data_IF_150665888994
#
_entry.id   IF_150665888994
#
_cell.length_a   1.000
_cell.length_b   1.000
_cell.length_c   1.000
_cell.angle_alpha   90.00
_cell.angle_beta   90.00
_cell.angle_gamma   90.00
#
_symmetry.space_group_name_H-M   'P 1'
#
loop_
_entity.id
_entity.type
_entity.pdbx_description
1 polymer ?
#
# COMPACT_ATOMS: atom_id res chain seq x y z
N UNK A 1 55.92 39.65 -33.30
CA UNK A 1 54.69 39.53 -31.96
C UNK A 1 54.09 38.63 -31.66
N UNK A 2 54.30 37.61 -31.20
CA UNK A 2 53.73 37.58 -30.00
C UNK A 2 52.23 37.18 -29.83
N UNK A 3 52.01 35.95 -29.78
CA UNK A 3 50.39 34.92 -29.74
C UNK A 3 49.48 36.03 -29.29
N UNK A 4 47.99 35.25 -29.51
CA UNK A 4 47.85 34.48 -28.64
C UNK A 4 46.40 33.75 -29.47
N UNK A 5 46.14 32.53 -29.12
CA UNK A 5 45.09 31.34 -29.06
C UNK A 5 44.08 31.70 -28.68
N UNK A 6 42.72 31.65 -29.43
CA UNK A 6 41.22 31.36 -28.89
C UNK A 6 40.94 30.02 -29.24
N UNK A 7 41.00 28.78 -28.44
CA UNK A 7 40.31 27.31 -28.16
C UNK A 7 39.12 27.95 -27.29
N UNK A 8 37.98 27.72 -28.28
CA UNK A 8 36.63 28.30 -27.69
C UNK A 8 36.31 26.48 -27.15
N UNK A 9 36.37 26.35 -25.89
CA UNK A 9 36.29 25.79 -24.84
C UNK A 9 34.42 25.55 -25.22
N UNK A 10 33.58 24.87 -26.05
CA UNK A 10 32.59 24.57 -26.04
C UNK A 10 32.26 24.05 -24.54
N UNK A 11 31.82 24.88 -23.80
CA UNK A 11 31.39 24.19 -21.96
C UNK A 11 30.21 23.29 -22.78
N UNK A 12 30.28 21.96 -22.41
CA UNK A 12 29.32 20.86 -22.63
C UNK A 12 28.38 21.31 -21.05
N UNK A 13 26.95 21.69 -21.91
CA UNK A 13 26.06 22.15 -20.72
C UNK A 13 25.36 20.84 -20.58
N UNK A 14 26.27 19.95 -19.46
CA UNK A 14 25.88 18.77 -18.46
C UNK A 14 24.50 19.63 -18.12
N UNK A 15 23.06 19.65 -18.41
CA UNK A 15 21.84 19.90 -17.42
C UNK A 15 22.46 18.80 -16.24
N UNK A 16 23.02 19.11 -15.03
CA UNK A 16 22.47 18.34 -14.14
C UNK A 16 20.75 18.08 -14.00
N UNK A 17 20.75 17.07 -14.52
CA UNK A 17 19.11 16.33 -13.94
C UNK A 17 19.15 16.47 -12.26
N UNK A 18 18.85 17.66 -12.23
CA UNK A 18 18.14 17.45 -10.51
C UNK A 18 17.32 15.82 -10.26
N UNK A 19 17.67 15.10 -9.44
CA UNK A 19 17.56 14.31 -8.59
C UNK A 19 16.15 14.31 -8.51
N UNK A 20 14.93 13.86 -8.96
CA UNK A 20 13.67 14.07 -8.84
C UNK A 20 13.47 13.45 -7.24
N UNK A 21 13.08 14.21 -6.84
CA UNK A 21 12.57 13.40 -4.89
C UNK A 21 11.63 12.13 -4.82
N UNK A 22 12.48 11.65 -4.40
CA UNK A 22 12.34 9.85 -4.26
C UNK A 22 10.62 9.86 -3.99
N UNK A 23 10.03 9.48 -4.91
CA UNK A 23 8.58 8.69 -4.90
C UNK A 23 8.85 7.81 -3.82
N UNK A 24 7.49 8.12 -2.38
CA UNK A 24 7.13 7.56 -1.47
C UNK A 24 6.42 6.51 -1.77
N UNK A 25 6.14 5.30 -2.16
CA UNK A 25 5.24 4.15 -1.93
C UNK A 25 5.43 4.11 -0.51
N UNK A 26 3.80 3.97 0.38
CA UNK A 26 3.46 3.41 1.12
C UNK A 26 2.92 2.32 1.25
N UNK A 27 3.67 0.72 2.20
CA UNK A 27 3.03 -0.45 2.02
C UNK A 27 2.42 -0.62 3.27
N UNK A 28 1.11 -0.67 3.71
CA UNK A 28 0.06 -1.34 4.86
C UNK A 28 0.34 -2.95 4.94
N UNK A 29 0.54 -3.06 5.54
CA UNK A 29 0.56 -4.85 5.80
C UNK A 29 -0.31 -5.11 7.24
N UNK A 30 -1.24 -6.35 7.17
CA UNK A 30 -2.84 -6.78 8.24
C UNK A 30 -0.91 -8.05 9.13
N UNK A 31 -1.67 -7.73 10.36
CA UNK A 31 -1.40 -9.40 10.95
C UNK A 31 -1.60 -10.76 10.12
N UNK A 32 -0.48 -11.77 10.08
CA UNK A 32 -1.31 -12.97 9.63
C UNK A 32 -2.24 -13.48 10.14
N UNK A 33 -3.76 -13.42 9.56
CA UNK A 33 -4.89 -14.24 9.95
C UNK A 33 -4.57 -16.03 9.66
N UNK A 34 -4.49 -17.02 10.17
CA UNK A 34 -4.94 -18.30 10.25
C UNK A 34 -6.13 -19.03 10.44
N UNK A 35 -6.46 -20.16 9.51
CA UNK A 35 -7.63 -20.37 9.07
C UNK A 35 -7.54 -21.95 8.85
N UNK A 36 -8.33 -22.16 7.93
CA UNK A 36 -8.64 -23.49 7.21
C UNK A 36 -8.74 -23.69 6.04
N UNK A 37 -7.82 -24.49 5.34
CA UNK A 37 -7.72 -24.64 3.91
C UNK A 37 -9.00 -24.34 2.85
N UNK A 38 -9.42 -23.61 2.14
CA UNK A 38 -10.70 -23.92 1.05
C UNK A 38 -11.32 -22.18 1.80
N UNK A 39 -11.32 -21.98 2.96
CA UNK A 39 -11.88 -20.43 3.59
C UNK A 39 -11.80 -19.70 2.51
N UNK A 40 -12.85 -18.86 2.59
CA UNK A 40 -13.04 -17.66 2.16
C UNK A 40 -12.44 -16.88 2.36
N UNK A 41 -11.43 -16.05 1.64
CA UNK A 41 -10.57 -14.71 2.95
C UNK A 41 -11.09 -13.66 1.48
N UNK A 42 -11.42 -12.16 2.35
CA UNK A 42 -12.01 -11.21 2.00
C UNK A 42 -11.10 -9.90 2.31
N UNK A 43 -10.54 -9.48 1.72
CA UNK A 43 -9.50 -8.15 1.76
C UNK A 43 -10.21 -6.55 1.59
N UNK A 44 -10.88 -5.72 2.21
CA UNK A 44 -11.53 -4.87 2.10
C UNK A 44 -10.69 -3.34 2.50
N UNK A 45 -10.46 -2.22 2.11
CA UNK A 45 -10.34 -0.70 2.68
C UNK A 45 -11.82 -0.18 2.52
N UNK A 46 -12.08 0.12 4.04
CA UNK A 46 -13.39 0.95 3.98
C UNK A 46 -12.74 2.98 4.38
N UNK A 47 -13.33 3.24 4.10
CA UNK A 47 -13.21 4.90 4.58
C UNK A 47 -11.48 5.37 4.62
N UNK A 48 -10.95 4.45 3.33
CA UNK A 48 -9.45 5.42 3.23
C UNK A 48 -9.66 6.67 2.06
N UNK A 49 -10.50 6.90 1.75
CA UNK A 49 -11.11 7.65 0.64
C UNK A 49 -11.33 9.16 0.07
N UNK A 50 -10.90 9.89 0.78
CA UNK A 50 -10.81 11.00 0.74
C UNK A 50 -9.54 11.64 0.92
N UNK A 51 -8.38 12.22 0.41
CA UNK A 51 -7.59 13.10 0.62
C UNK A 51 -8.20 14.22 1.00
N UNK A 52 -7.46 14.81 2.44
CA UNK A 52 -8.26 16.37 2.11
C UNK A 52 -8.50 17.06 1.75
N UNK A 53 -7.71 17.10 0.39
CA UNK A 53 -8.22 17.83 -1.02
C UNK A 53 -9.49 17.34 -1.70
N UNK A 54 -10.13 16.21 -1.10
CA UNK A 54 -11.20 15.42 -1.88
C UNK A 54 -10.90 14.61 -3.34
N UNK A 55 -9.66 14.67 -3.68
CA UNK A 55 -9.39 13.74 -5.08
C UNK A 55 -9.11 12.25 -4.67
N UNK A 56 -9.64 11.50 -5.99
CA UNK A 56 -9.62 10.11 -5.63
C UNK A 56 -8.34 9.52 -5.54
N UNK A 57 -7.86 9.05 -4.84
CA UNK A 57 -6.68 8.08 -5.15
C UNK A 57 -7.00 7.05 -5.54
N UNK A 58 -6.12 6.29 -6.98
CA UNK A 58 -6.21 5.24 -6.62
C UNK A 58 -4.97 4.45 -5.58
N UNK A 59 -5.80 3.21 -5.51
CA UNK A 59 -4.98 2.47 -4.46
C UNK A 59 -4.76 0.87 -5.15
N UNK A 60 -3.84 -0.33 -4.50
CA UNK A 60 -3.91 -1.29 -4.88
C UNK A 60 -3.55 -2.40 -3.50
N UNK A 61 -5.06 -3.27 -3.73
CA UNK A 61 -5.25 -4.11 -2.78
C UNK A 61 -4.91 -5.83 -3.10
N UNK A 62 -4.09 -6.38 -2.25
CA UNK A 62 -3.57 -7.31 -2.26
C UNK A 62 -4.04 -8.38 -1.23
N UNK A 63 -4.07 -10.03 -1.40
CA UNK A 63 -4.23 -11.18 -0.84
C UNK A 63 -2.74 -12.09 -0.67
N UNK A 64 -1.89 -11.86 0.55
CA UNK A 64 -0.93 -12.73 -0.06
C UNK A 64 -1.02 -13.64 1.20
N UNK A 65 -0.47 -15.02 0.92
CA UNK A 65 0.21 -16.10 1.47
C UNK A 65 1.06 -15.95 2.53
N UNK A 66 1.38 -17.06 3.06
CA UNK A 66 2.82 -17.05 4.57
C UNK A 66 3.58 -16.71 3.70
N UNK A 67 4.52 -16.80 2.90
CA UNK A 67 5.38 -16.62 1.94
C UNK A 67 5.63 -15.55 0.90
N UNK A 68 4.29 -14.41 0.88
CA UNK A 68 4.24 -12.94 0.88
C UNK A 68 3.83 -13.29 -1.17
N UNK A 69 3.40 -14.13 -1.19
CA UNK A 69 2.87 -14.89 -3.05
C UNK A 69 1.28 -14.30 -2.88
N UNK A 70 1.42 -13.57 -3.94
CA UNK A 70 -0.08 -13.00 -4.51
C UNK A 70 -1.24 -13.71 -4.61
N UNK A 71 -1.85 -14.26 -3.74
CA UNK A 71 -2.83 -14.88 -3.69
C UNK A 71 -4.18 -13.92 -4.94
N UNK A 72 -4.43 -12.87 -4.65
CA UNK A 72 -5.47 -11.76 -5.46
C UNK A 72 -5.11 -10.33 -5.36
N UNK A 73 -5.52 -9.67 -6.21
CA UNK A 73 -5.27 -8.40 -6.20
C UNK A 73 -6.26 -7.82 -7.15
N UNK A 74 -6.31 -6.28 -6.51
CA UNK A 74 -7.49 -5.42 -7.35
C UNK A 74 -6.69 -4.30 -7.38
N UNK A 75 -6.90 -3.42 -8.26
CA UNK A 75 -6.89 -2.02 -8.24
C UNK A 75 -7.59 -1.22 -8.44
N UNK A 76 -7.98 0.46 -7.81
CA UNK A 76 -9.03 0.91 -7.79
C UNK A 76 -8.97 1.99 -6.96
N UNK A 77 -10.11 3.15 -7.09
CA UNK A 77 -10.14 3.87 -6.26
C UNK A 77 -10.79 3.97 -5.00
N UNK A 78 -10.67 3.90 -4.12
CA UNK A 78 -11.55 4.35 -2.35
C UNK A 78 -11.93 5.18 -2.67
N UNK A 79 -13.54 5.07 -2.24
CA UNK A 79 -14.65 6.54 -1.84
C UNK A 79 -15.43 6.04 -0.50
N UNK A 80 -16.30 6.71 -0.28
CA UNK A 80 -17.17 6.60 1.35
C UNK A 80 -18.49 5.48 0.66
N UNK A 81 -18.23 5.67 -0.81
CA UNK A 81 -19.99 5.06 -0.87
C UNK A 81 -19.11 3.64 -1.83
N UNK A 82 -17.92 3.57 -2.37
CA UNK A 82 -17.17 2.54 -2.70
C UNK A 82 -16.34 2.01 -2.01
N UNK A 83 -16.06 1.18 -1.31
CA UNK A 83 -15.35 0.07 -0.51
C UNK A 83 -14.15 -0.80 -1.67
N UNK A 84 -12.82 -0.37 -1.43
CA UNK A 84 -11.95 -1.66 -2.45
C UNK A 84 -11.82 -3.08 -2.30
N UNK A 85 -12.57 -3.77 -2.88
CA UNK A 85 -12.64 -5.14 -2.27
C UNK A 85 -12.16 -6.16 -3.09
N UNK A 86 -11.44 -7.21 -2.84
CA UNK A 86 -10.91 -8.56 -3.25
C UNK A 86 -11.05 -9.40 -2.43
N UNK A 87 -11.34 -10.78 -2.89
CA UNK A 87 -11.76 -11.72 -2.57
C UNK A 87 -10.92 -13.48 -2.51
N UNK A 88 -10.70 -14.39 -2.44
CA UNK A 88 -10.02 -15.23 -3.13
C UNK A 88 -9.83 -16.73 -1.80
N UNK A 89 -9.89 -17.72 -2.43
CA UNK A 89 -9.73 -19.00 -1.56
C UNK A 89 -8.88 -19.13 -0.78
N UNK A 90 -8.25 -19.70 0.70
CA UNK A 90 -7.04 -20.13 1.00
C UNK A 90 -6.45 -21.47 0.19
N UNK A 91 -5.63 -21.15 0.13
CA UNK A 91 -4.97 -22.68 -0.86
C UNK A 91 -4.64 -23.43 0.04
N UNK A 92 -4.20 -22.77 2.17
CA UNK A 92 -3.87 -23.91 2.89
C UNK A 92 -4.43 -22.99 4.34
N UNK A 93 -4.43 -24.03 5.35
CA UNK A 93 -4.42 -23.19 7.03
C UNK A 93 -3.43 -22.61 7.18
N UNK A 94 -2.76 -22.01 6.65
CA UNK A 94 -1.15 -21.02 6.94
C UNK A 94 -2.13 -19.16 7.28
N UNK A 95 -1.15 -18.80 7.50
CA UNK A 95 -1.86 -17.09 8.02
C UNK A 95 -1.36 -16.18 6.51
N UNK A 96 -2.61 -16.02 5.94
CA UNK A 96 -2.90 -15.09 5.11
C UNK A 96 -2.70 -13.52 5.70
N UNK A 97 -2.03 -12.62 4.18
CA UNK A 97 -2.16 -11.09 4.83
C UNK A 97 -2.88 -10.22 3.71
N UNK A 98 -3.57 -9.46 4.50
CA UNK A 98 -3.64 -8.27 3.47
C UNK A 98 -2.20 -6.90 2.97
N UNK A 99 -2.58 -6.94 1.97
CA UNK A 99 -1.68 -5.72 2.10
C UNK A 99 -2.25 -4.69 0.86
N UNK A 100 -2.10 -3.22 1.72
CA UNK A 100 -2.65 -2.11 0.36
C UNK A 100 -1.21 -1.64 0.17
N UNK A 101 -1.22 -1.08 -1.06
CA UNK A 101 -0.67 0.08 -1.51
C UNK A 101 -0.99 1.34 -1.86
N UNK A 102 -0.28 2.44 -1.45
CA UNK A 102 -0.42 3.83 -1.54
C UNK A 102 0.44 4.66 -2.68
N UNK A 103 0.06 4.87 -4.09
CA UNK A 103 1.10 5.73 -4.31
C UNK A 103 1.99 6.69 -4.07
N UNK A 104 2.72 6.92 -4.68
CA UNK A 104 3.68 7.71 -4.32
C UNK A 104 2.58 9.37 -4.11
N UNK A 105 2.91 10.61 -3.62
CA UNK A 105 2.82 11.42 -3.48
C UNK A 105 0.76 11.90 -3.05
N UNK A 106 0.17 10.78 -3.02
CA UNK A 106 -0.73 10.84 -2.13
C UNK A 106 -0.64 11.76 -1.01
N UNK A 107 -1.52 13.21 -1.37
CA UNK A 107 -1.57 13.77 -0.19
C UNK A 107 -2.12 13.29 1.04
N UNK A 108 -2.17 14.25 2.36
CA UNK A 108 -2.74 13.87 3.98
C UNK A 108 -4.01 12.56 3.19
N UNK A 109 -3.76 11.21 3.97
CA UNK A 109 -4.87 10.30 3.73
C UNK A 109 -5.89 10.45 4.88
N UNK A 110 -7.44 10.94 4.90
CA UNK A 110 -7.69 10.18 5.98
C UNK A 110 -7.99 9.19 6.48
N UNK A 111 -7.67 8.60 7.99
CA UNK A 111 -8.10 7.84 8.75
C UNK A 111 -9.10 6.67 8.01
N UNK A 112 -7.78 5.86 7.06
CA UNK A 112 -8.94 4.25 6.86
C UNK A 112 -8.99 3.10 7.43
N UNK A 113 -9.62 2.48 7.03
CA UNK A 113 -9.64 1.05 7.74
C UNK A 113 -9.12 -0.51 6.94
N UNK A 114 -8.26 -0.86 7.10
CA UNK A 114 -7.71 -2.07 5.80
C UNK A 114 -8.20 -3.64 6.77
N UNK A 115 -9.03 -4.33 6.41
CA UNK A 115 -9.66 -5.26 6.95
C UNK A 115 -9.61 -6.70 6.38
N UNK A 116 -8.85 -7.64 6.88
CA UNK A 116 -9.15 -9.29 6.03
C UNK A 116 -9.85 -9.86 6.98
N UNK A 117 -11.10 -10.63 6.39
CA UNK A 117 -11.81 -11.60 7.07
C UNK A 117 -11.41 -13.32 6.60
N UNK A 118 -11.65 -14.09 7.65
CA UNK A 118 -11.41 -15.79 6.79
C UNK A 118 -13.01 -16.22 7.25
N UNK A 119 -13.90 -16.75 6.35
CA UNK A 119 -15.06 -17.26 6.64
C UNK A 119 -14.60 -18.78 6.53
N UNK A 120 -15.29 -19.74 7.19
CA UNK A 120 -14.95 -20.63 6.88
C UNK A 120 -16.10 -21.69 6.49
N UNK A 121 -15.75 -23.17 6.33
CA UNK A 121 -16.76 -23.76 5.24
C UNK A 121 -17.20 -24.68 6.42
N UNK A 122 -18.62 -24.80 6.47
CA UNK A 122 -19.27 -26.00 7.57
C UNK A 122 -20.79 -25.36 7.54
N UNK A 123 -21.96 -26.58 7.92
CA UNK A 123 -23.00 -26.31 8.32
C UNK A 123 -22.98 -26.44 9.66
N UNK A 124 -23.52 -25.74 10.79
CA UNK A 124 -23.69 -24.19 10.77
C UNK A 124 -22.25 -24.21 9.87
N UNK A 125 -21.80 -22.57 9.74
CA UNK A 125 -20.40 -22.40 9.41
C UNK A 125 -20.26 -22.07 10.31
N UNK A 126 -19.03 -22.07 10.95
CA UNK A 126 -17.99 -21.69 11.94
C UNK A 126 -18.30 -19.49 12.09
N UNK A 127 -17.83 -19.64 13.42
CA UNK A 127 -17.78 -17.37 13.23
C UNK A 127 -16.90 -17.39 12.27
N UNK A 128 -17.07 -15.94 10.95
CA UNK A 128 -15.39 -15.52 11.02
C UNK A 128 -14.48 -14.62 11.71
N UNK A 129 -13.36 -15.27 11.30
CA UNK A 129 -12.14 -14.57 11.99
C UNK A 129 -11.94 -13.21 10.92
N UNK A 130 -11.29 -12.25 12.06
CA UNK A 130 -10.87 -11.14 10.72
C UNK A 130 -10.08 -10.23 12.05
N UNK A 131 -8.88 -9.66 11.39
CA UNK A 131 -8.23 -8.60 11.35
C UNK A 131 -8.15 -7.31 11.09
N UNK A 132 -7.94 -6.22 11.87
CA UNK A 132 -8.58 -4.89 11.71
C UNK A 132 -7.58 -3.98 11.46
N UNK A 133 -6.83 -3.19 10.45
CA UNK A 133 -5.58 -2.59 10.86
C UNK A 133 -6.26 -1.04 10.28
N UNK A 134 -5.37 -0.08 10.77
CA UNK A 134 -6.09 1.15 11.00
C UNK A 134 -4.61 1.69 10.34
N UNK A 135 -5.12 2.83 9.08
CA UNK A 135 -4.56 3.41 8.19
C UNK A 135 -4.48 4.88 8.73
N UNK A 136 -3.00 5.03 9.44
CA UNK A 136 -2.82 6.12 9.68
C UNK A 136 -3.17 7.65 9.02
N UNK A 137 -3.63 8.63 9.39
CA UNK A 137 -3.72 9.76 8.37
C UNK A 137 -2.25 10.41 8.41
N UNK A 138 -1.79 10.68 7.31
CA UNK A 138 -0.39 11.03 7.18
C UNK A 138 -0.09 11.70 5.78
N UNK A 139 0.88 12.85 5.82
CA UNK A 139 1.42 13.34 4.96
C UNK A 139 2.51 13.02 4.37
N UNK A 140 2.82 12.60 2.56
CA UNK A 140 3.99 11.67 2.61
C UNK A 140 4.67 12.74 2.05
N UNK A 141 4.71 14.38 2.57
CA UNK A 141 6.08 15.69 1.97
C UNK A 141 6.36 15.37 3.23
N UNK A 142 6.47 15.37 4.65
CA UNK A 142 7.10 15.32 5.79
C UNK A 142 7.31 14.70 6.61
N UNK A 143 8.22 13.87 5.68
CA UNK A 143 9.71 13.02 6.21
C UNK A 143 8.88 11.79 7.12
N UNK A 144 8.62 10.63 7.17
CA UNK A 144 8.79 9.60 7.85
C UNK A 144 9.00 9.71 9.33
N UNK A 145 9.05 9.54 10.76
CA UNK A 145 9.19 8.94 11.71
C UNK A 145 9.37 7.33 11.54
N UNK A 146 10.30 6.99 10.79
CA UNK A 146 10.79 5.29 11.12
C UNK A 146 9.19 4.77 10.81
N UNK A 147 9.57 3.23 10.48
CA UNK A 147 8.31 2.46 10.74
C UNK A 147 7.76 2.32 11.50
N UNK A 148 6.16 2.45 11.46
CA UNK A 148 4.98 2.50 13.05
C UNK A 148 4.48 1.25 12.58
N UNK A 149 5.24 0.38 13.69
CA UNK A 149 4.19 -0.53 13.72
C UNK A 149 3.16 -0.43 14.56
N UNK A 150 1.74 -0.29 14.17
CA UNK A 150 0.67 -0.66 14.48
C UNK A 150 0.21 -1.78 15.29
N UNK A 151 -0.66 -1.80 16.48
CA UNK A 151 -0.63 -3.29 17.14
C UNK A 151 -1.34 -3.90 16.03
N UNK A 152 -1.87 -4.21 15.28
CA UNK A 152 -2.24 -4.92 14.10
C UNK A 152 -1.91 -4.98 12.55
N UNK A 153 -0.72 -3.99 12.52
CA UNK A 153 -0.27 -4.29 11.19
C UNK A 153 1.31 -3.42 10.99
N UNK A 154 1.95 -3.37 9.72
CA UNK A 154 3.13 -2.85 9.51
C UNK A 154 2.98 -2.20 8.45
N UNK A 155 3.37 -0.54 9.15
CA UNK A 155 3.44 0.24 7.89
C UNK A 155 4.89 0.28 7.78
N UNK A 156 5.48 0.05 6.29
CA UNK A 156 6.43 0.42 5.46
C UNK A 156 6.14 1.54 4.51
N UNK A 157 7.40 2.46 4.00
CA UNK A 157 7.44 3.49 3.19
C UNK A 157 8.43 2.60 2.36
N UNK A 158 8.41 2.92 1.09
CA UNK A 158 8.95 1.46 0.01
C UNK A 158 9.83 3.26 -0.87
N UNK A 159 11.03 3.10 -0.94
CA UNK A 159 11.88 4.45 -1.89
C UNK A 159 11.16 3.46 -3.11
N UNK A 160 10.72 4.48 -4.76
CA UNK A 160 11.21 3.87 -5.50
C UNK A 160 11.65 4.54 -6.75
#
# INVERSE_FOLDING_TARGET
MRALSVMALLWGVSAAAQPAPPSITVVVTTDALEGTARDLVVASVVDAGILQSGAPVTMTLRILDEHDAVLATVTGTVSPTAPLRVSTRAPSSAGVRAQLILPPNTGPLSAGVLVLEREGQGEPPPPPTKVVCEIPAQDPDTGMPEPVTMKTCSVVPVET
#
